data_IF_138506400636
#
_entry.id   IF_138506400636
#
_cell.length_a   1.000
_cell.length_b   1.000
_cell.length_c   1.000
_cell.angle_alpha   90.00
_cell.angle_beta   90.00
_cell.angle_gamma   90.00
#
_symmetry.space_group_name_H-M   'P 1'
#
loop_
_entity.id
_entity.type
_entity.pdbx_description
1 polymer ?
#
# COMPACT_ATOMS: atom_id res chain seq x y z
N UNK A 1 4.91 12.36 1.52
CA UNK A 1 4.70 11.44 1.76
C UNK A 1 5.78 10.16 1.38
N UNK A 2 5.74 8.66 1.65
CA UNK A 2 7.01 7.81 1.52
C UNK A 2 7.01 6.41 0.20
N UNK A 3 7.26 6.09 -0.39
CA UNK A 3 7.48 4.99 -0.89
C UNK A 3 6.89 4.19 0.14
N UNK A 4 5.64 3.20 -0.90
CA UNK A 4 4.48 2.25 -0.16
C UNK A 4 5.42 0.61 -0.44
N UNK A 5 5.49 0.18 0.47
CA UNK A 5 6.36 -1.01 0.66
C UNK A 5 4.94 -2.33 0.37
N UNK A 6 4.31 -2.48 -0.30
CA UNK A 6 3.24 -3.40 -0.15
C UNK A 6 3.50 -4.92 -0.12
N UNK A 7 4.34 -4.98 -0.86
CA UNK A 7 4.69 -6.78 -1.21
C UNK A 7 5.31 -7.47 -0.31
N UNK A 8 4.84 -8.29 0.45
CA UNK A 8 5.52 -9.41 1.28
C UNK A 8 6.22 -10.35 -0.23
N UNK A 9 6.90 -11.41 0.64
CA UNK A 9 7.52 -12.31 -0.21
C UNK A 9 6.93 -13.37 -1.20
N UNK A 10 6.18 -13.72 -0.44
CA UNK A 10 5.01 -14.65 -1.60
C UNK A 10 3.82 -13.72 -2.65
N UNK A 11 3.54 -12.37 -2.04
CA UNK A 11 2.98 -11.82 -2.80
C UNK A 11 4.00 -10.85 -3.92
N UNK A 12 5.14 -11.07 -3.55
CA UNK A 12 6.25 -10.35 -4.61
C UNK A 12 6.35 -11.55 -6.00
N UNK A 13 6.46 -12.62 -5.44
CA UNK A 13 5.79 -13.53 -6.38
C UNK A 13 5.60 -13.38 -7.46
N UNK A 14 3.98 -13.69 -6.75
CA UNK A 14 2.88 -13.61 -7.60
C UNK A 14 2.95 -12.35 -8.94
N UNK A 15 3.23 -11.26 -8.07
CA UNK A 15 2.99 -9.94 -8.81
C UNK A 15 4.02 -10.03 -10.10
N UNK A 16 5.17 -10.42 -9.43
CA UNK A 16 6.33 -10.65 -10.93
C UNK A 16 5.31 -11.63 -12.09
N UNK A 17 4.77 -12.45 -11.65
CA UNK A 17 4.02 -13.31 -12.76
C UNK A 17 2.93 -13.03 -13.81
N UNK A 18 2.68 -11.83 -12.83
CA UNK A 18 1.41 -10.85 -13.68
C UNK A 18 1.98 -10.21 -15.12
N UNK A 19 1.45 -10.03 -16.17
CA UNK A 19 2.47 -9.78 -17.37
C UNK A 19 1.04 -8.48 -17.31
N UNK A 20 0.09 -8.51 -16.91
CA UNK A 20 -1.03 -7.29 -17.30
C UNK A 20 -0.64 -5.95 -15.98
N UNK A 21 -0.72 -4.98 -16.39
CA UNK A 21 -0.84 -3.89 -15.40
C UNK A 21 -1.94 -3.91 -14.89
N UNK A 22 -3.24 -4.29 -15.40
CA UNK A 22 -4.61 -4.28 -15.02
C UNK A 22 -4.81 -5.17 -13.68
N UNK A 23 -4.01 -6.25 -13.71
CA UNK A 23 -4.04 -7.47 -12.75
C UNK A 23 -3.06 -7.08 -11.44
N UNK A 24 -2.24 -6.71 -12.05
CA UNK A 24 -1.09 -6.05 -10.66
C UNK A 24 -1.91 -4.53 -9.99
N UNK A 25 -2.71 -4.23 -10.64
CA UNK A 25 -3.25 -2.80 -10.27
C UNK A 25 -4.39 -3.53 -9.11
N UNK A 26 -5.14 -4.64 -9.84
CA UNK A 26 -6.25 -5.20 -8.98
C UNK A 26 -5.58 -5.97 -7.65
N UNK A 27 -4.37 -6.52 -7.81
CA UNK A 27 -3.49 -6.86 -6.88
C UNK A 27 -3.25 -5.73 -5.88
N UNK A 28 -2.55 -5.45 -5.98
CA UNK A 28 -2.45 -3.80 -5.04
C UNK A 28 -3.56 -3.01 -4.66
N UNK A 29 -4.71 -2.92 -5.30
CA UNK A 29 -5.77 -2.49 -4.65
C UNK A 29 -6.24 -3.10 -3.60
N UNK A 30 -6.31 -4.44 -3.58
CA UNK A 30 -6.64 -5.49 -2.45
C UNK A 30 -5.86 -5.61 -1.12
N UNK A 31 -4.51 -5.55 -1.34
CA UNK A 31 -3.22 -5.13 -0.09
C UNK A 31 -3.76 -3.54 0.73
N UNK A 32 -3.95 -3.11 -0.77
CA UNK A 32 -4.33 -1.61 0.04
C UNK A 32 -5.35 -1.49 0.67
N UNK A 33 -6.34 -2.01 0.70
CA UNK A 33 -7.90 -2.25 1.59
C UNK A 33 -7.04 -3.16 2.34
N UNK A 34 -6.11 -3.73 2.64
CA UNK A 34 -6.40 -4.94 3.56
C UNK A 34 -5.33 -3.94 4.49
N UNK A 35 -4.50 -3.19 4.05
CA UNK A 35 -4.01 -2.40 5.01
C UNK A 35 -4.42 -1.09 5.96
N UNK A 36 -5.55 -0.86 5.09
CA UNK A 36 -6.28 0.49 5.43
C UNK A 36 -7.00 -0.25 6.78
N UNK A 37 -8.18 -1.56 6.05
CA UNK A 37 -8.42 -1.86 7.52
C UNK A 37 -7.76 -2.69 8.55
N UNK A 38 -6.77 -3.24 8.52
CA UNK A 38 -5.49 -2.75 9.70
C UNK A 38 -5.20 -1.96 10.49
N UNK A 39 -5.27 -0.92 9.60
CA UNK A 39 -4.95 0.34 10.33
C UNK A 39 -6.32 1.11 10.92
N UNK A 40 -7.38 1.12 10.44
CA UNK A 40 -8.61 1.28 11.24
C UNK A 40 -9.02 0.36 12.18
N UNK A 41 -8.55 -1.07 12.12
CA UNK A 41 -8.45 -1.90 13.56
C UNK A 41 -7.69 -1.25 14.63
N UNK A 42 -6.54 -1.41 14.27
CA UNK A 42 -5.18 -0.59 15.31
C UNK A 42 -5.81 0.72 16.30
N UNK A 43 -6.68 1.53 15.35
CA UNK A 43 -7.26 2.55 15.78
C UNK A 43 -8.35 2.47 15.98
N UNK A 44 -8.96 1.31 16.62
CA UNK A 44 -10.24 0.88 17.23
C UNK A 44 -11.47 1.61 16.26
N UNK A 45 -11.57 2.05 14.66
CA UNK A 45 -12.37 2.49 14.05
C UNK A 45 -12.94 0.82 13.23
N UNK A 46 -14.39 1.40 13.38
CA UNK A 46 -14.89 -0.16 12.45
C UNK A 46 -15.60 0.37 11.15
N UNK A 47 -15.08 -0.13 9.72
CA UNK A 47 -15.21 0.24 8.99
C UNK A 47 -16.91 -0.29 8.48
N UNK A 48 -17.63 0.27 8.06
CA UNK A 48 -19.05 -0.05 7.80
C UNK A 48 -19.81 0.14 6.48
N UNK A 49 -19.10 0.39 5.70
CA UNK A 49 -19.40 0.61 3.88
C UNK A 49 -18.04 -0.33 3.63
N UNK A 50 -18.32 -0.77 2.49
CA UNK A 50 -16.95 -1.46 1.49
C UNK A 50 -16.28 -0.84 0.91
N UNK A 51 -14.86 -1.01 1.71
CA UNK A 51 -13.95 0.24 1.11
C UNK A 51 -13.76 -0.11 -0.30
N UNK A 52 -13.61 0.87 -0.72
CA UNK A 52 -13.35 1.28 -2.26
C UNK A 52 -11.69 2.11 -2.35
N UNK A 53 -11.05 1.38 -3.44
CA UNK A 53 -9.60 1.70 -3.39
C UNK A 53 -9.67 1.46 -5.04
N UNK A 54 -8.65 3.20 -5.33
CA UNK A 54 -7.92 3.07 -6.85
C UNK A 54 -6.83 3.57 -7.17
N UNK A 55 -6.38 3.15 -7.63
CA UNK A 55 -4.51 3.20 -7.64
C UNK A 55 -4.33 4.26 -8.76
N UNK A 56 -3.39 4.80 -8.44
CA UNK A 56 -2.81 5.45 -9.45
C UNK A 56 -0.82 5.67 -9.22
N UNK A 57 -0.28 3.89 -9.45
CA UNK A 57 1.05 4.17 -8.49
C UNK A 57 2.10 4.14 -9.35
N UNK A 58 3.53 3.77 -9.24
CA UNK A 58 4.59 3.49 -10.13
C UNK A 58 5.87 2.78 -9.62
N UNK A 59 6.52 1.18 -10.07
CA UNK A 59 6.76 0.88 -8.72
C UNK A 59 8.48 1.90 -9.03
N UNK A 60 8.57 1.17 -7.62
CA UNK A 60 10.34 1.97 -7.56
C UNK A 60 11.45 0.83 -6.31
N UNK A 61 12.77 0.90 -7.12
CA UNK A 61 13.26 0.17 -5.73
C UNK A 61 13.70 1.00 -4.85
N UNK A 62 13.63 0.21 -3.67
CA UNK A 62 14.24 0.91 -2.47
C UNK A 62 15.23 -0.51 -1.94
N UNK A 63 16.32 0.60 -1.18
CA UNK A 63 17.26 -0.62 -0.30
C UNK A 63 16.53 -0.55 1.13
N UNK A 64 16.54 -1.78 1.69
CA UNK A 64 16.76 -1.87 3.05
C UNK A 64 17.25 -2.89 3.76
N UNK A 65 18.12 -2.24 4.35
CA UNK A 65 19.67 -2.71 5.00
C UNK A 65 20.46 -3.82 4.11
N UNK A 66 20.84 -2.81 2.78
CA UNK A 66 21.78 -3.53 1.64
C UNK A 66 20.69 -4.67 1.05
N UNK A 67 19.76 -4.74 1.00
CA UNK A 67 18.64 -5.26 0.12
C UNK A 67 17.50 -5.02 -0.11
N UNK A 68 17.83 -5.07 -1.85
CA UNK A 68 16.86 -4.40 -3.21
C UNK A 68 15.66 -4.62 -3.23
N UNK A 69 14.39 -3.86 -2.94
CA UNK A 69 12.97 -4.48 -2.66
C UNK A 69 12.31 -3.44 -3.64
N UNK A 70 10.99 -3.58 -4.19
CA UNK A 70 10.03 -3.34 -4.63
C UNK A 70 9.22 -2.56 -4.19
N UNK A 71 9.24 -0.92 -3.65
CA UNK A 71 7.87 -0.19 -3.40
C UNK A 71 7.43 0.42 -4.39
N UNK A 72 6.29 1.04 -3.81
CA UNK A 72 5.78 1.90 -4.61
C UNK A 72 5.30 3.51 -4.40
N UNK A 73 5.20 4.55 -5.53
CA UNK A 73 5.17 5.50 -5.17
C UNK A 73 3.69 6.33 -6.52
N UNK A 74 3.16 7.29 -5.92
CA UNK A 74 1.79 8.17 -6.47
C UNK A 74 1.21 8.15 -5.90
N UNK A 75 -0.59 8.09 -5.78
CA UNK A 75 -1.90 8.51 -5.79
C UNK A 75 -2.70 6.86 -5.58
N UNK A 76 -3.48 7.12 -4.24
CA UNK A 76 -4.72 6.66 -4.59
C UNK A 76 -5.93 7.43 -4.20
N UNK A 77 -7.43 6.49 -4.30
CA UNK A 77 -8.52 7.48 -3.68
C UNK A 77 -8.92 6.38 -3.10
N UNK A 78 -9.76 6.66 -2.20
CA UNK A 78 -10.45 5.57 -1.08
C UNK A 78 -11.58 6.74 -0.44
N UNK A 79 -12.79 5.90 -0.28
CA UNK A 79 -13.61 6.30 0.57
C UNK A 79 -13.85 6.57 2.07
N UNK A 80 -12.63 6.83 2.66
CA UNK A 80 -12.36 7.33 4.16
C UNK A 80 -11.76 8.34 3.98
N UNK A 81 -11.38 8.52 4.82
CA UNK A 81 -10.21 10.00 5.58
C UNK A 81 -9.40 9.27 6.60
N UNK A 82 -8.04 9.29 5.73
CA UNK A 82 -6.87 8.77 6.25
C UNK A 82 -6.37 10.14 6.98
N UNK A 83 -5.92 10.32 8.65
CA UNK A 83 -5.33 10.88 9.05
C UNK A 83 -3.54 11.44 8.17
N UNK A 84 -3.27 12.38 8.17
CA UNK A 84 -1.84 12.46 7.70
C UNK A 84 -0.86 11.88 8.26
N UNK A 85 0.40 11.27 7.11
CA UNK A 85 1.17 11.08 8.25
C UNK A 85 0.88 9.34 8.40
N UNK A 86 0.09 8.68 8.77
CA UNK A 86 0.02 7.64 8.54
C UNK A 86 0.67 6.71 7.42
N UNK A 87 1.18 5.70 8.36
CA UNK A 87 1.99 4.66 6.98
C UNK A 87 1.03 3.90 7.29
N UNK A 88 1.32 2.92 6.21
CA UNK A 88 0.46 1.70 5.80
C UNK A 88 1.52 0.79 4.91
N UNK A 89 0.82 -0.61 5.20
CA UNK A 89 2.04 -1.24 4.68
C UNK A 89 3.14 -1.59 5.53
N UNK A 90 4.19 -2.29 4.71
CA UNK A 90 5.05 -3.02 6.23
C UNK A 90 6.36 -2.21 5.86
N UNK A 91 7.08 -2.23 7.08
CA UNK A 91 8.65 -0.91 7.42
C UNK A 91 7.78 0.08 7.91
N UNK A 92 6.53 0.01 8.36
CA UNK A 92 5.89 1.51 8.56
C UNK A 92 6.76 2.13 9.46
N UNK A 93 7.01 1.53 10.48
CA UNK A 93 7.98 1.84 11.73
C UNK A 93 9.81 2.56 11.50
N UNK A 94 10.22 2.18 9.83
CA UNK A 94 11.17 2.71 9.09
C UNK A 94 10.97 4.06 8.41
N UNK A 95 9.53 4.55 8.55
CA UNK A 95 9.10 5.34 7.47
C UNK A 95 8.72 5.21 6.41
N UNK A 96 8.20 4.01 5.90
CA UNK A 96 7.83 3.81 4.63
C UNK A 96 6.40 3.76 4.74
N UNK A 97 5.42 4.25 3.51
CA UNK A 97 3.94 4.23 3.14
C UNK A 97 3.54 5.50 3.82
N UNK A 98 4.15 6.28 4.15
CA UNK A 98 3.51 7.39 4.92
C UNK A 98 2.82 8.20 3.83
N UNK A 99 1.69 8.42 4.16
CA UNK A 99 0.42 9.06 3.26
C UNK A 99 0.50 10.82 3.81
N UNK A 100 0.21 11.37 2.67
CA UNK A 100 -0.37 12.82 2.82
C UNK A 100 -1.73 13.11 2.00
N UNK A 101 -2.62 13.53 2.53
CA UNK A 101 -3.82 13.82 1.67
C UNK A 101 -3.98 14.90 0.85
N UNK A 102 -3.72 15.52 -0.27
CA UNK A 102 -3.87 16.32 -1.32
C UNK A 102 -5.05 16.87 -1.76
#
# INVERSE_FOLDING_TARGET
>A
ATPWYALNQENYAKYKELSSNRDKDKMLEKILITNILRMCSELGYRVEKPLEVQLFLKPLISEIKDLKVTTFTGHFKTNIIIPEHIGLGKGVAKGFGSVVCL
#
